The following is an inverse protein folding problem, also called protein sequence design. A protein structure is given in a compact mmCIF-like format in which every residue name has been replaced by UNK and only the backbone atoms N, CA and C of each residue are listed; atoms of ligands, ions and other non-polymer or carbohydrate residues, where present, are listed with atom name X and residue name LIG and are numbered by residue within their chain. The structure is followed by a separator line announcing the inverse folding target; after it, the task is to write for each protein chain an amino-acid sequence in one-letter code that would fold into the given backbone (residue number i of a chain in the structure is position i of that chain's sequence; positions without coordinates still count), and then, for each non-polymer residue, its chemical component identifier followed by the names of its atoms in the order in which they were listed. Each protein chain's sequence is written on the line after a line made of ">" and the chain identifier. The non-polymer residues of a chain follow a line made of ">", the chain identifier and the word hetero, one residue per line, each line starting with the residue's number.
data_IF_760524431145
#
_entry.id   IF_760524431145
#
_cell.length_a   1.000
_cell.length_b   1.000
_cell.length_c   1.000
_cell.angle_alpha   90.00
_cell.angle_beta   90.00
_cell.angle_gamma   90.00
#
_symmetry.space_group_name_H-M   'P 1'
#
loop_
_entity.id
_entity.type
_entity.pdbx_description
1 polymer ?
#
# COMPACT_ATOMS: atom_id res chain seq x y z
N UNK A 1 -0.92 23.20 0.98
CA UNK A 1 -0.47 21.79 0.49
C UNK A 1 -0.63 20.80 1.49
N UNK A 2 -1.56 19.85 1.57
CA UNK A 2 -1.33 18.62 2.51
C UNK A 2 -0.59 17.77 2.29
N UNK A 3 0.55 17.03 3.38
CA UNK A 3 1.19 15.90 3.51
C UNK A 3 0.42 14.79 3.53
N UNK A 4 0.78 13.85 2.67
CA UNK A 4 -0.39 12.50 2.52
C UNK A 4 0.84 11.26 2.45
N UNK A 5 0.56 10.46 3.35
CA UNK A 5 0.58 9.10 3.60
C UNK A 5 -0.56 8.20 2.08
N UNK A 6 0.56 7.51 1.48
CA UNK A 6 -0.17 6.77 0.73
C UNK A 6 0.00 5.07 1.24
N UNK A 7 -1.41 4.71 1.59
CA UNK A 7 -1.65 3.27 1.56
C UNK A 7 -0.74 2.40 -0.29
N UNK A 8 0.41 1.84 0.47
CA UNK A 8 0.36 1.22 -1.29
C UNK A 8 0.77 -0.08 -1.58
N UNK A 9 0.34 -0.86 -1.95
CA UNK A 9 0.58 -2.57 -2.50
C UNK A 9 1.24 -3.04 -3.46
N UNK A 10 1.42 -1.70 -4.38
CA UNK A 10 2.47 -1.91 -5.66
C UNK A 10 0.95 -2.72 -6.96
N UNK A 11 -0.29 -2.74 -6.23
CA UNK A 11 -1.39 -3.37 -7.30
C UNK A 11 -1.79 -2.05 -8.19
N UNK A 12 -2.57 -2.25 -8.83
CA UNK A 12 -3.15 -0.93 -9.82
C UNK A 12 -3.77 -0.17 -9.05
N UNK A 13 -4.46 -1.06 -8.22
CA UNK A 13 -5.57 0.27 -7.55
C UNK A 13 -5.15 1.42 -6.77
N UNK A 14 -3.83 0.77 -6.24
CA UNK A 14 -2.88 1.46 -5.35
C UNK A 14 -2.45 2.52 -6.03
N UNK A 15 -2.43 2.24 -7.34
CA UNK A 15 -1.33 3.04 -8.33
C UNK A 15 -2.14 4.77 -8.36
N UNK A 16 -3.44 3.86 -9.03
CA UNK A 16 -4.47 4.83 -9.33
C UNK A 16 -4.46 5.89 -8.60
N UNK A 17 -4.73 5.76 -7.04
CA UNK A 17 -5.08 6.44 -5.86
C UNK A 17 -3.62 7.27 -5.52
N UNK A 18 -2.30 6.93 -5.76
CA UNK A 18 -1.34 7.64 -5.68
C UNK A 18 -1.30 8.88 -7.41
N UNK A 19 -1.76 8.46 -8.26
CA UNK A 19 -2.15 9.05 -9.32
C UNK A 19 -2.83 10.80 -8.99
N UNK A 20 -4.71 9.76 -8.66
CA UNK A 20 -5.13 10.94 -8.46
C UNK A 20 -5.18 11.78 -6.81
N UNK A 21 -4.39 11.01 -6.05
CA UNK A 21 -3.63 12.31 -4.62
C UNK A 21 -2.95 12.91 -5.46
N UNK A 22 -2.31 12.52 -6.54
CA UNK A 22 -1.14 13.50 -6.89
C UNK A 22 -1.58 14.63 -7.75
N UNK A 23 -2.37 14.38 -9.02
CA UNK A 23 -3.21 15.09 -9.74
C UNK A 23 -4.20 16.68 -9.30
N UNK A 24 -4.28 15.93 -7.46
CA UNK A 24 -5.30 16.56 -6.66
C UNK A 24 -4.36 17.73 -6.17
N UNK A 25 -2.74 17.88 -6.25
CA UNK A 25 -2.01 18.96 -5.88
C UNK A 25 -1.31 17.93 -4.09
N UNK A 26 -1.52 16.63 -4.10
CA UNK A 26 -1.07 16.01 -3.02
C UNK A 26 0.34 16.30 -2.81
N UNK A 27 0.79 16.60 -1.74
CA UNK A 27 2.36 16.26 -1.72
C UNK A 27 2.82 14.99 -0.67
N UNK A 28 3.06 14.03 -1.40
CA UNK A 28 3.50 12.83 -0.73
C UNK A 28 4.80 12.82 0.04
N UNK A 29 4.89 12.17 1.48
CA UNK A 29 5.98 11.90 2.22
C UNK A 29 6.32 10.67 2.35
N UNK A 30 5.86 9.71 1.78
CA UNK A 30 6.04 8.65 2.22
C UNK A 30 4.86 7.53 1.97
N UNK A 31 5.58 6.02 1.04
CA UNK A 31 4.53 5.16 0.67
C UNK A 31 4.19 4.31 2.02
N UNK A 32 3.57 3.82 2.42
CA UNK A 32 3.31 3.00 3.65
C UNK A 32 2.79 1.17 3.05
N UNK A 33 3.34 0.46 2.92
CA UNK A 33 2.90 -1.17 2.70
C UNK A 33 2.56 -1.72 3.84
N UNK A 34 1.80 -3.14 3.63
CA UNK A 34 1.89 -4.17 4.89
C UNK A 34 2.74 -4.94 4.32
N UNK A 35 3.03 -6.26 5.33
CA UNK A 35 3.95 -7.41 4.67
C UNK A 35 2.52 -8.42 5.16
N UNK A 36 1.90 -8.47 5.55
CA UNK A 36 0.72 -9.54 5.51
C UNK A 36 0.86 -10.21 6.41
N UNK A 37 1.89 -10.68 7.17
CA UNK A 37 2.55 -11.53 8.62
C UNK A 37 2.68 -12.48 7.82
N UNK A 38 1.96 -13.59 8.68
CA UNK A 38 1.56 -15.13 9.15
C UNK A 38 0.65 -15.41 7.49
N UNK A 39 -0.67 -14.08 6.89
CA UNK A 39 -1.27 -14.37 6.08
C UNK A 39 -0.63 -13.51 4.77
N UNK A 40 0.48 -13.65 4.55
CA UNK A 40 1.04 -13.10 3.17
C UNK A 40 0.16 -13.35 2.15
N UNK A 41 0.45 -14.71 1.84
CA UNK A 41 -0.14 -15.22 1.03
C UNK A 41 -1.89 -15.17 0.37
N UNK A 42 -2.68 -15.15 1.22
CA UNK A 42 -3.98 -14.71 1.47
C UNK A 42 -4.41 -12.91 0.96
N UNK A 43 -3.63 -11.99 1.05
CA UNK A 43 -3.20 -10.68 1.01
C UNK A 43 -2.46 -10.42 -0.48
N UNK A 44 -1.45 -10.86 -0.58
CA UNK A 44 -0.15 -10.67 -1.93
C UNK A 44 -0.41 -12.12 -2.34
N UNK A 45 -0.71 -11.88 -3.64
CA UNK A 45 -0.35 -13.29 -4.89
C UNK A 45 1.17 -13.40 -4.88
N UNK A 46 2.34 -12.26 -4.32
CA UNK A 46 3.69 -12.73 -4.24
C UNK A 46 4.26 -12.25 -3.59
N UNK A 47 5.00 -13.23 -2.55
CA UNK A 47 6.10 -13.21 -1.38
C UNK A 47 7.32 -11.72 -1.39
N UNK A 48 7.37 -11.56 -2.90
CA UNK A 48 8.42 -10.51 -3.33
C UNK A 48 7.83 -9.20 -3.14
N UNK A 49 6.33 -9.16 -2.63
CA UNK A 49 5.71 -7.62 -2.72
C UNK A 49 6.42 -6.57 -2.37
N UNK A 50 6.78 -6.76 -0.66
CA UNK A 50 7.01 -5.72 0.11
C UNK A 50 8.47 -5.17 -0.41
N UNK A 51 9.70 -5.66 -0.85
CA UNK A 51 10.85 -5.97 -1.63
C UNK A 51 10.52 -5.13 -2.69
N UNK A 52 9.39 -4.62 -3.59
CA UNK A 52 9.16 -4.38 -4.96
C UNK A 52 8.52 -3.29 -4.59
N UNK A 53 7.70 -3.32 -3.62
CA UNK A 53 7.04 -1.64 -3.38
C UNK A 53 8.10 -0.67 -2.76
N UNK A 54 9.17 -1.18 -2.09
CA UNK A 54 9.94 -0.34 -1.39
C UNK A 54 11.06 0.43 -2.39
N UNK A 55 11.67 -0.93 -3.64
CA UNK A 55 12.22 -0.70 -4.55
C UNK A 55 11.47 0.80 -5.54
N UNK A 56 10.29 0.46 -5.40
CA UNK A 56 9.25 1.35 -6.02
C UNK A 56 9.16 2.88 -5.51
N UNK A 57 9.10 2.96 -4.40
CA UNK A 57 9.17 3.79 -3.45
C UNK A 57 10.50 4.77 -3.92
N UNK A 58 11.61 4.16 -3.59
CA UNK A 58 12.66 4.29 -3.57
C UNK A 58 13.30 5.47 -5.32
N UNK A 59 12.78 4.70 -6.46
CA UNK A 59 12.63 5.16 -7.57
C UNK A 59 11.77 6.94 -7.51
N UNK A 60 10.77 6.47 -7.19
CA UNK A 60 9.83 8.04 -6.76
C UNK A 60 10.72 8.94 -5.66
N UNK A 61 11.76 8.51 -5.28
CA UNK A 61 12.19 9.65 -4.17
C UNK A 61 11.41 9.63 -2.88
N UNK A 62 10.58 8.52 -2.30
CA UNK A 62 9.79 8.82 -1.12
C UNK A 62 10.25 7.90 -0.72
N UNK A 63 10.37 7.75 0.81
CA UNK A 63 10.52 6.60 1.96
C UNK A 63 9.25 5.79 2.30
N UNK A 64 9.63 4.90 2.39
CA UNK A 64 8.81 3.49 2.14
C UNK A 64 8.83 2.70 4.04
N UNK A 65 7.62 3.10 4.50
CA UNK A 65 7.07 2.58 5.72
C UNK A 65 6.62 0.98 5.83
N UNK A 66 6.76 0.16 5.60
CA UNK A 66 6.52 -1.26 6.19
C UNK A 66 5.91 -1.78 7.20
N UNK A 67 4.56 -1.94 7.63
CA UNK A 67 3.95 -2.00 8.40
C UNK A 67 3.81 -3.47 8.37
N UNK A 68 4.26 -3.72 9.66
CA UNK A 68 4.33 -5.30 10.20
C UNK A 68 2.95 -5.87 10.85
N UNK A 69 2.30 -6.92 10.04
CA UNK A 69 1.25 -7.30 10.84
C UNK A 69 1.33 -8.72 11.57
N UNK A 70 0.38 -8.27 12.55
CA UNK A 70 0.60 -9.13 13.88
C UNK A 70 -0.37 -10.70 13.44
N UNK A 71 -0.28 -11.54 14.00
CA UNK A 71 -1.52 -12.83 14.01
C UNK A 71 -2.65 -12.00 13.87
N UNK A 72 -2.80 -11.50 14.38
CA UNK A 72 -4.44 -10.71 14.84
C UNK A 72 -4.84 -9.76 13.63
N UNK A 73 -4.57 -9.16 12.61
CA UNK A 73 -4.23 -8.65 11.25
C UNK A 73 -5.22 -9.73 10.35
N UNK A 74 -6.11 -8.90 10.47
CA UNK A 74 -7.79 -9.00 9.62
C UNK A 74 -8.14 -7.72 8.57
N UNK A 75 -8.13 -7.97 7.28
CA UNK A 75 -8.42 -7.04 6.44
C UNK A 75 -10.33 -7.16 6.83
N UNK A 76 -10.76 -6.10 7.49
CA UNK A 76 -12.07 -6.08 7.26
C UNK A 76 -13.04 -6.64 6.37
N UNK A 77 -13.77 -7.76 6.48
CA UNK A 77 -14.54 -8.62 5.54
C UNK A 77 -14.56 -7.55 4.22
N UNK A 78 -13.85 -8.17 3.39
CA UNK A 78 -13.90 -7.12 1.56
C UNK A 78 -15.85 -7.72 1.46
N UNK A 79 -16.72 -8.40 1.92
CA UNK A 79 -17.73 -8.81 1.43
C UNK A 79 -18.64 -7.36 2.10
N UNK A 80 -18.30 -5.98 2.35
CA UNK A 80 -18.66 -5.25 3.13
C UNK A 80 -19.01 -4.08 2.20
N UNK A 81 -17.80 -4.20 1.53
CA UNK A 81 -17.13 -2.93 0.61
C UNK A 81 -17.18 -3.43 -0.81
N UNK A 82 -17.63 -4.49 -1.36
CA UNK A 82 -17.56 -4.93 -2.92
C UNK A 82 -19.09 -4.89 -2.87
N UNK A 83 -19.45 -3.38 -3.08
CA UNK A 83 -20.58 -3.45 -3.27
C UNK A 83 -21.19 -3.85 -4.74
N UNK A 84 -22.39 -4.97 -4.55
CA UNK A 84 -22.88 -5.50 -6.37
C UNK A 84 -23.11 -4.68 -6.81
#
# INVERSE_FOLDING_TARGET
>A
MKKLAVIYSGGKDSHLALLEAAAAGGRFSCLAGFDGGDRHEEYFNDARKPGLVAAHASLMGLPYGEIRTGPRFRIKDLRANVAR
#
